data_IF_848367791734
#
_entry.id   IF_848367791734
#
_cell.length_a   1.000
_cell.length_b   1.000
_cell.length_c   1.000
_cell.angle_alpha   90.00
_cell.angle_beta   90.00
_cell.angle_gamma   90.00
#
_symmetry.space_group_name_H-M   'P 1'
#
loop_
_entity.id
_entity.type
_entity.pdbx_description
1 polymer ?
#
# COMPACT_ATOMS: atom_id res chain seq x y z
N UNK A 1 1.70 13.30 9.42
CA UNK A 1 1.90 12.11 10.52
C UNK A 1 2.87 11.25 10.32
N UNK A 2 3.58 10.64 11.34
CA UNK A 2 4.49 9.70 11.02
C UNK A 2 3.80 8.19 11.48
N UNK A 3 4.58 7.47 10.93
CA UNK A 3 4.52 5.94 11.51
C UNK A 3 4.63 5.91 13.22
N UNK A 4 5.37 6.38 14.02
CA UNK A 4 5.49 6.64 15.65
C UNK A 4 3.92 7.23 16.18
N UNK A 5 3.79 8.49 15.57
CA UNK A 5 2.70 9.43 15.61
C UNK A 5 1.15 8.60 15.61
N UNK A 6 0.84 7.70 14.13
CA UNK A 6 0.07 7.51 14.04
C UNK A 6 -0.09 6.24 15.16
N UNK A 7 0.53 5.25 15.33
CA UNK A 7 0.89 3.87 16.17
C UNK A 7 0.13 4.72 17.87
N UNK A 8 0.74 5.69 17.96
CA UNK A 8 0.19 6.64 19.64
C UNK A 8 -1.28 6.88 19.31
N UNK A 9 -1.71 7.32 17.97
CA UNK A 9 -2.91 7.93 17.90
C UNK A 9 -3.91 6.39 18.04
N UNK A 10 -3.30 5.53 16.99
CA UNK A 10 -3.86 4.46 17.26
C UNK A 10 -4.50 3.56 18.51
N UNK A 11 -3.07 3.55 19.28
CA UNK A 11 -3.07 3.12 20.67
C UNK A 11 -4.54 3.87 21.90
N UNK A 12 -4.43 5.12 21.67
CA UNK A 12 -5.33 6.08 22.47
C UNK A 12 -6.42 5.76 21.82
N UNK A 13 -7.35 5.51 20.95
CA UNK A 13 -8.48 5.36 19.98
C UNK A 13 -8.91 4.10 20.36
N UNK A 14 -8.09 2.59 19.96
CA UNK A 14 -8.33 1.45 20.48
C UNK A 14 -8.26 1.65 22.40
N UNK A 15 -7.86 1.80 23.07
CA UNK A 15 -7.70 1.91 24.54
C UNK A 15 -6.25 0.54 24.83
N UNK A 16 -5.46 0.76 23.92
CA UNK A 16 -4.31 -0.41 24.09
C UNK A 16 -3.23 0.38 24.12
N UNK A 17 -2.42 -0.56 24.50
CA UNK A 17 -0.39 -0.03 24.62
C UNK A 17 -0.36 -0.04 23.21
N UNK A 18 0.82 0.88 23.39
CA UNK A 18 1.80 1.41 21.91
C UNK A 18 2.28 0.33 21.55
N UNK A 19 3.04 -0.58 22.77
CA UNK A 19 3.49 -1.95 21.69
C UNK A 19 2.26 -2.94 21.35
N UNK A 20 0.94 -2.87 21.77
CA UNK A 20 -0.07 -3.74 21.03
C UNK A 20 -0.49 -2.71 19.64
N UNK A 21 -0.58 -1.90 19.36
CA UNK A 21 -0.84 -0.81 18.25
C UNK A 21 0.38 -1.08 17.39
N UNK A 22 1.47 -1.49 17.66
CA UNK A 22 3.03 -1.21 16.86
C UNK A 22 2.29 -3.08 16.63
N UNK A 23 2.28 -3.42 17.09
CA UNK A 23 2.16 -5.16 16.72
C UNK A 23 1.00 -5.30 15.71
N UNK A 24 -0.06 -4.65 15.80
CA UNK A 24 -1.33 -5.03 14.62
C UNK A 24 -1.25 -3.93 13.72
N UNK A 25 -0.35 -2.80 13.42
CA UNK A 25 0.01 -2.41 12.53
C UNK A 25 0.84 -3.14 11.87
N UNK A 26 2.23 -3.67 12.15
CA UNK A 26 2.82 -4.66 11.67
C UNK A 26 2.22 -5.79 10.75
N UNK A 27 1.17 -6.55 11.75
CA UNK A 27 -0.09 -7.33 10.94
C UNK A 27 -0.56 -7.27 9.70
N UNK A 28 -1.12 -5.81 10.11
CA UNK A 28 -1.70 -5.05 8.82
C UNK A 28 -0.99 -4.78 7.57
N UNK A 29 0.08 -4.07 8.10
CA UNK A 29 0.88 -4.37 6.40
C UNK A 29 1.83 -5.67 6.14
N UNK A 30 1.78 -6.63 6.61
CA UNK A 30 2.17 -8.25 6.49
C UNK A 30 1.26 -8.46 5.69
N UNK A 31 -0.55 -8.52 5.90
CA UNK A 31 -1.73 -9.40 5.51
C UNK A 31 -1.84 -8.40 4.15
N UNK A 32 -1.32 -7.39 4.18
CA UNK A 32 -1.93 -6.52 2.64
C UNK A 32 -0.51 -6.87 1.85
N UNK A 33 0.44 -7.40 2.33
CA UNK A 33 1.50 -7.89 1.40
C UNK A 33 1.03 -8.84 1.05
N UNK A 34 0.68 -10.02 2.14
CA UNK A 34 0.30 -11.51 1.44
C UNK A 34 -0.91 -11.69 1.02
N UNK A 35 -1.37 -10.68 0.83
CA UNK A 35 -3.03 -10.92 0.06
C UNK A 35 -2.73 -10.35 -1.30
N UNK A 36 -1.68 -9.15 -1.51
CA UNK A 36 -1.18 -9.01 -2.57
C UNK A 36 -0.21 -9.71 -3.90
N UNK A 37 0.63 -10.78 -2.99
CA UNK A 37 1.31 -11.86 -3.60
C UNK A 37 0.77 -12.81 -4.20
N UNK A 38 -0.74 -13.38 -3.77
CA UNK A 38 -2.06 -14.40 -4.46
C UNK A 38 -1.70 -13.33 -6.33
N UNK A 39 -1.84 -14.31 -7.34
CA UNK A 39 -2.70 -13.73 -8.50
C UNK A 39 -3.93 -13.32 -8.30
N UNK A 40 -3.61 -11.88 -8.61
CA UNK A 40 -4.83 -10.98 -9.20
C UNK A 40 -5.27 -10.41 -7.15
N UNK A 41 -4.33 -10.53 -6.62
CA UNK A 41 -4.30 -9.69 -5.36
C UNK A 41 -4.77 -8.71 -5.08
N UNK A 42 -5.72 -8.99 -4.51
CA UNK A 42 -6.94 -7.55 -3.99
C UNK A 42 -6.66 -7.59 -2.41
N UNK A 43 -7.01 -6.61 -1.80
CA UNK A 43 -7.59 -6.48 -0.10
C UNK A 43 -8.35 -5.30 -0.09
N UNK A 44 -9.67 -5.44 -0.09
CA UNK A 44 -10.72 -4.30 0.19
C UNK A 44 -10.75 -3.86 1.35
N UNK A 45 -10.64 -2.51 1.90
CA UNK A 45 -11.31 -2.20 3.36
C UNK A 45 -12.61 -1.58 2.96
N UNK A 46 -14.10 -2.27 3.28
CA UNK A 46 -14.85 -1.31 3.21
C UNK A 46 -15.19 0.31 3.42
N UNK A 47 -14.96 1.23 2.91
CA UNK A 47 -15.34 2.68 3.87
C UNK A 47 -14.09 3.04 3.27
N UNK A 48 -12.85 2.76 3.35
CA UNK A 48 -11.51 3.11 3.33
C UNK A 48 -10.82 3.38 1.94
N UNK A 49 -10.91 2.22 1.00
CA UNK A 49 -10.04 1.54 -0.62
C UNK A 49 -9.51 0.61 -0.28
N UNK A 50 -9.48 0.21 -1.67
CA UNK A 50 -8.38 -0.76 -2.07
C UNK A 50 -7.33 -1.43 -2.78
N UNK A 51 -6.29 -2.16 -1.97
CA UNK A 51 -4.88 -2.29 -2.49
C UNK A 51 -5.05 -3.19 -3.25
N UNK A 52 -4.23 -3.08 -4.57
CA UNK A 52 -4.69 -4.03 -5.53
C UNK A 52 -3.48 -4.03 -6.04
N UNK A 53 -3.04 -5.54 -6.92
CA UNK A 53 -1.45 -5.17 -7.34
C UNK A 53 -1.64 -5.51 -9.00
N UNK A 54 -1.06 -4.37 -9.69
CA UNK A 54 -0.99 -4.22 -10.98
C UNK A 54 0.34 -4.90 -11.82
N UNK A 55 0.45 -5.31 -12.81
CA UNK A 55 1.30 -6.29 -13.39
C UNK A 55 1.54 -4.77 -14.66
N UNK A 56 2.83 -4.73 -14.58
CA UNK A 56 3.15 -3.35 -15.79
C UNK A 56 4.25 -4.32 -16.70
N UNK A 57 3.37 -4.16 -18.15
CA UNK A 57 4.29 -4.65 -19.24
C UNK A 57 5.88 -4.27 -19.21
N UNK A 58 6.63 -5.27 -20.02
CA UNK A 58 7.69 -4.82 -20.32
C UNK A 58 7.79 -3.36 -21.20
N UNK A 59 8.85 -2.55 -21.36
CA UNK A 59 8.38 -1.09 -22.02
C UNK A 59 9.90 -0.77 -22.42
N UNK A 60 10.02 -0.27 -23.77
CA UNK A 60 11.56 0.52 -23.86
C UNK A 60 11.14 1.87 -23.03
N UNK A 61 12.20 2.28 -22.32
CA UNK A 61 12.10 3.68 -21.85
C UNK A 61 13.67 4.27 -22.47
N UNK A 62 13.88 5.69 -21.98
CA UNK A 62 15.42 6.53 -22.13
C UNK A 62 15.53 6.88 -20.79
N UNK A 63 16.61 6.83 -21.08
CA UNK A 63 17.80 7.18 -19.60
C UNK A 63 17.55 8.58 -19.72
N UNK A 64 17.11 9.25 -19.43
CA UNK A 64 17.13 11.16 -19.54
C UNK A 64 18.42 11.72 -19.27
N UNK A 65 19.13 10.70 -18.82
CA UNK A 65 20.99 11.49 -18.87
C UNK A 65 21.70 10.67 -19.72
N UNK A 66 21.70 10.03 -20.59
CA UNK A 66 22.40 9.75 -21.29
C UNK A 66 21.40 9.55 -22.62
N UNK A 67 20.39 9.56 -22.93
CA UNK A 67 19.06 9.61 -24.03
C UNK A 67 19.44 8.27 -24.41
N UNK A 68 20.24 6.81 -23.94
CA UNK A 68 20.09 5.92 -24.07
C UNK A 68 18.78 5.07 -24.06
N UNK A 69 18.29 4.03 -25.01
CA UNK A 69 17.20 3.11 -24.87
C UNK A 69 17.52 2.15 -23.76
N UNK A 70 16.58 2.08 -23.09
CA UNK A 70 16.71 0.86 -21.86
C UNK A 70 15.36 0.04 -21.84
N UNK A 71 15.64 -1.17 -21.17
CA UNK A 71 14.65 -2.02 -21.47
C UNK A 71 13.89 -2.09 -19.86
N UNK A 72 12.69 -1.31 -19.50
CA UNK A 72 11.88 -1.86 -18.37
C UNK A 72 11.17 -3.26 -18.32
N UNK A 73 11.90 -4.28 -17.89
CA UNK A 73 11.03 -5.42 -17.39
C UNK A 73 9.67 -5.44 -16.80
N UNK A 74 9.20 -6.56 -17.20
CA UNK A 74 7.68 -6.46 -16.22
C UNK A 74 7.89 -6.15 -15.35
N UNK A 75 6.56 -5.90 -14.37
CA UNK A 75 6.91 -5.67 -13.12
C UNK A 75 5.65 -5.48 -12.41
N UNK A 76 5.45 -5.79 -10.97
CA UNK A 76 4.11 -6.10 -10.38
C UNK A 76 4.04 -4.67 -9.69
N UNK A 77 2.43 -3.97 -9.56
CA UNK A 77 3.17 -2.64 -8.73
C UNK A 77 1.98 -2.34 -7.86
N UNK A 78 2.07 -1.74 -6.81
CA UNK A 78 0.87 -1.44 -5.81
C UNK A 78 0.19 -0.57 -5.90
N UNK A 79 -1.26 -0.95 -6.61
CA UNK A 79 -2.03 0.22 -6.53
C UNK A 79 -2.99 0.72 -5.43
N UNK A 80 -3.35 1.68 -4.72
CA UNK A 80 -4.13 2.41 -3.94
C UNK A 80 -5.75 2.87 -4.27
N UNK A 81 -6.74 2.70 -4.35
CA UNK A 81 -7.59 3.01 -5.11
C UNK A 81 -8.71 3.94 -3.91
N UNK A 82 -8.68 4.73 -3.00
CA UNK A 82 -9.59 5.59 -2.27
C UNK A 82 -10.75 4.91 -2.35
N UNK A 83 -11.72 4.93 -1.35
CA UNK A 83 -13.41 4.47 -1.47
C UNK A 83 -13.84 5.92 -1.66
N UNK A 84 -14.96 5.82 -1.67
CA UNK A 84 -15.82 6.80 -1.68
C UNK A 84 -16.32 7.60 -0.29
N UNK A 85 -16.25 6.73 0.77
CA UNK A 85 -15.79 7.47 1.89
C UNK A 85 -14.96 8.18 2.30
N UNK A 86 -13.63 7.42 2.09
CA UNK A 86 -12.68 8.44 2.44
C UNK A 86 -12.65 9.78 1.65
N UNK A 87 -12.91 9.48 0.08
CA UNK A 87 -13.16 10.86 -0.51
C UNK A 87 -13.76 11.79 -0.05
N UNK A 88 -14.94 11.24 0.46
CA UNK A 88 -16.46 12.43 0.76
C UNK A 88 -15.63 13.01 2.28
N UNK A 89 -15.10 12.52 3.09
CA UNK A 89 -14.49 12.91 4.50
C UNK A 89 -13.44 13.96 4.60
N UNK A 90 -12.83 14.07 3.01
CA UNK A 90 -11.57 15.01 2.72
C UNK A 90 -12.25 15.87 1.75
#
# INVERSE_FOLDING_TARGET
>A
MTKAELIEQMANDAGISKTAAAATLDSFTKNVTKALKKKDGKLTLVGFGTFSKVRRKARKGRNPQTGESIKIKAHNVVKFKAGKRLKDSI
#
